data_IF_840380194093
#
_entry.id   IF_840380194093
#
_cell.length_a   1.000
_cell.length_b   1.000
_cell.length_c   1.000
_cell.angle_alpha   90.00
_cell.angle_beta   90.00
_cell.angle_gamma   90.00
#
_symmetry.space_group_name_H-M   'P 1'
#
loop_
_entity.id
_entity.type
_entity.pdbx_description
1 polymer ?
#
# COMPACT_ATOMS: atom_id res chain seq x y z
N UNK A 1 -1.95 -18.33 -3.92
CA UNK A 1 -1.98 -17.07 -3.43
C UNK A 1 -1.08 -15.92 -4.15
N UNK A 2 -1.24 -15.01 -4.76
CA UNK A 2 -0.11 -14.00 -5.26
C UNK A 2 0.50 -13.85 -4.26
N UNK A 3 -0.19 -13.17 -3.33
CA UNK A 3 0.93 -12.50 -2.02
C UNK A 3 2.25 -13.41 -1.40
N UNK A 4 1.55 -14.70 -1.52
CA UNK A 4 2.37 -15.68 -0.48
C UNK A 4 3.44 -16.12 -1.50
N UNK A 5 3.10 -16.61 -3.42
CA UNK A 5 4.09 -16.64 -4.04
C UNK A 5 5.62 -15.17 -4.06
N UNK A 6 4.63 -13.94 -4.06
CA UNK A 6 5.68 -12.68 -4.13
C UNK A 6 6.79 -13.07 -3.43
N UNK A 7 6.39 -13.20 -1.94
CA UNK A 7 6.64 -13.48 -0.56
C UNK A 7 8.00 -14.13 -0.88
N UNK A 8 7.46 -15.76 -1.32
CA UNK A 8 8.61 -16.66 -1.59
C UNK A 8 9.55 -15.81 -2.37
N UNK A 9 9.36 -15.21 -3.78
CA UNK A 9 10.43 -14.55 -4.39
C UNK A 9 11.29 -13.63 -3.82
N UNK A 10 11.06 -13.31 -2.53
CA UNK A 10 11.65 -12.22 -1.27
C UNK A 10 11.11 -10.85 -1.47
N UNK A 11 9.99 -10.70 -2.17
CA UNK A 11 9.82 -9.21 -1.80
C UNK A 11 9.17 -8.83 -0.72
N UNK A 12 9.35 -7.66 -0.29
CA UNK A 12 8.84 -7.04 0.98
C UNK A 12 7.70 -6.71 0.58
N UNK A 13 7.15 -5.85 1.74
CA UNK A 13 5.55 -5.27 2.04
C UNK A 13 5.12 -4.73 1.04
N UNK A 14 5.80 -3.70 0.81
CA UNK A 14 5.57 -2.24 -0.16
C UNK A 14 5.77 -2.95 -1.50
N UNK A 15 6.84 -3.60 -1.95
CA UNK A 15 6.92 -4.42 -3.05
C UNK A 15 5.82 -5.45 -3.44
N UNK A 16 5.62 -5.97 -2.64
CA UNK A 16 4.36 -7.01 -2.87
C UNK A 16 3.43 -6.13 -3.36
N UNK A 17 2.65 -5.38 -2.53
CA UNK A 17 1.59 -4.38 -2.68
C UNK A 17 1.52 -3.73 -4.24
N UNK A 18 2.78 -3.31 -4.42
CA UNK A 18 2.78 -2.39 -6.07
C UNK A 18 2.90 -3.55 -6.79
N UNK A 19 3.41 -4.24 -6.80
CA UNK A 19 3.03 -5.94 -7.55
C UNK A 19 2.41 -6.51 -7.90
N UNK A 20 1.21 -6.17 -6.65
CA UNK A 20 -0.18 -6.78 -7.28
C UNK A 20 -1.19 -6.27 -7.81
N UNK A 21 -0.58 -4.58 -7.67
CA UNK A 21 -1.64 -3.45 -7.97
C UNK A 21 -1.39 -3.55 -9.84
N UNK A 22 0.09 -3.66 -10.07
CA UNK A 22 1.01 -3.53 -11.41
C UNK A 22 -0.27 -4.53 -12.40
N UNK A 23 -0.05 -5.95 -11.22
CA UNK A 23 -0.52 -6.80 -12.11
C UNK A 23 -2.08 -6.85 -12.55
N UNK A 24 -3.02 -6.42 -11.09
CA UNK A 24 -4.09 -5.99 -11.49
C UNK A 24 -4.66 -4.75 -12.97
N UNK A 25 -4.08 -4.10 -13.00
CA UNK A 25 -3.42 -3.22 -14.00
C UNK A 25 -3.03 -4.03 -15.70
N UNK A 26 -2.51 -5.11 -15.78
CA UNK A 26 -1.64 -5.83 -16.52
C UNK A 26 -1.12 -5.30 -17.00
N UNK A 27 0.00 -4.90 -16.21
CA UNK A 27 1.14 -4.31 -16.59
C UNK A 27 2.04 -5.31 -15.70
N UNK A 28 3.40 -4.44 -16.25
CA UNK A 28 4.96 -5.21 -15.94
C UNK A 28 5.68 -3.97 -15.35
N UNK A 29 6.29 -3.41 -14.24
CA UNK A 29 7.42 -2.53 -14.19
C UNK A 29 8.46 -2.90 -13.24
N UNK A 30 9.03 -3.14 -13.28
CA UNK A 30 10.26 -3.77 -12.64
C UNK A 30 11.22 -2.48 -12.12
N UNK A 31 11.53 -1.42 -13.07
CA UNK A 31 11.57 -0.11 -11.93
C UNK A 31 10.80 0.09 -10.78
N UNK A 32 9.27 0.42 -11.38
CA UNK A 32 9.16 0.64 -9.65
C UNK A 32 8.59 -0.04 -8.82
N UNK A 33 8.75 -1.40 -9.07
CA UNK A 33 8.94 -2.64 -8.31
C UNK A 33 10.23 -2.48 -7.60
N UNK A 34 11.82 -1.51 -8.15
CA UNK A 34 12.41 -1.76 -7.71
C UNK A 34 12.79 -0.33 -6.34
N UNK A 35 11.80 0.66 -7.11
CA UNK A 35 11.78 1.78 -6.55
C UNK A 35 11.16 1.57 -4.92
N UNK A 36 10.18 0.80 -5.11
CA UNK A 36 9.41 0.59 -3.75
C UNK A 36 9.81 -0.18 -2.93
N UNK A 37 10.56 -0.94 -3.11
CA UNK A 37 11.83 -1.69 -2.27
C UNK A 37 12.51 -0.86 -1.20
N UNK A 38 12.84 0.43 -1.44
CA UNK A 38 13.15 1.43 0.10
C UNK A 38 12.09 2.10 0.36
N UNK A 39 10.73 1.49 0.80
CA UNK A 39 9.96 1.28 1.73
C UNK A 39 9.95 0.89 2.43
N UNK A 40 10.49 -0.16 2.35
CA UNK A 40 10.44 -1.53 3.22
C UNK A 40 11.03 -1.27 4.44
N UNK A 41 9.92 -1.97 5.44
CA UNK A 41 10.64 -1.87 6.99
C UNK A 41 10.98 -0.89 7.86
N UNK A 42 9.74 0.20 7.00
CA UNK A 42 9.56 1.53 7.23
C UNK A 42 10.91 2.97 6.69
N UNK A 43 11.00 2.91 5.69
CA UNK A 43 12.08 3.63 5.07
C UNK A 43 13.28 3.27 5.27
N UNK A 44 13.64 2.03 4.19
CA UNK A 44 15.05 1.47 4.06
C UNK A 44 15.47 0.88 5.82
N UNK A 45 14.58 0.45 6.60
CA UNK A 45 14.44 -0.32 7.81
C UNK A 45 14.44 0.12 8.65
N UNK A 46 14.42 1.50 8.66
CA UNK A 46 14.90 2.44 9.61
C UNK A 46 13.63 2.80 10.75
N UNK A 47 12.50 1.83 10.58
CA UNK A 47 11.83 1.44 11.67
C UNK A 47 10.50 2.44 11.76
N UNK A 48 10.35 3.29 10.78
CA UNK A 48 9.18 4.76 10.13
C UNK A 48 7.99 4.13 9.65
N UNK A 49 6.94 4.83 8.72
CA UNK A 49 5.99 4.22 8.46
C UNK A 49 6.26 2.87 7.96
N UNK A 50 5.19 1.76 8.20
CA UNK A 50 4.63 0.86 7.90
C UNK A 50 4.78 1.03 6.18
N UNK A 51 5.79 -0.19 5.47
CA UNK A 51 5.99 -0.33 4.15
C UNK A 51 4.38 -0.89 3.29
N UNK A 52 3.57 -1.86 4.29
CA UNK A 52 2.23 -2.26 4.14
C UNK A 52 1.16 -0.79 3.88
N UNK A 53 1.65 0.40 4.64
CA UNK A 53 0.88 1.31 4.27
C UNK A 53 1.21 2.07 3.10
N UNK A 54 2.66 2.41 2.95
CA UNK A 54 3.04 3.38 2.08
C UNK A 54 2.86 2.74 0.61
N UNK A 55 3.18 1.49 1.12
CA UNK A 55 2.74 0.42 -0.47
C UNK A 55 1.55 0.51 -0.93
N UNK A 56 0.66 0.54 0.48
CA UNK A 56 -1.27 1.21 -0.24
C UNK A 56 -0.87 2.01 -0.74
N UNK A 57 -0.72 3.22 0.03
CA UNK A 57 -0.34 4.81 -0.96
C UNK A 57 -0.42 4.66 -2.34
N UNK A 58 1.09 4.09 -2.28
CA UNK A 58 1.71 3.67 -4.14
C UNK A 58 0.34 2.77 -4.81
N UNK A 59 -0.51 1.58 -4.09
CA UNK A 59 -1.14 1.52 -5.05
C UNK A 59 -2.60 1.81 -5.95
N UNK A 60 -3.17 3.01 -4.53
CA UNK A 60 -3.84 4.19 -5.05
C UNK A 60 -3.15 5.32 -6.11
N UNK A 61 -2.12 5.42 -5.76
CA UNK A 61 -1.20 6.36 -7.39
C UNK A 61 -1.06 5.82 -8.10
N UNK A 62 -1.13 4.35 -8.56
CA UNK A 62 -1.47 3.96 -9.43
C UNK A 62 -2.29 4.38 -10.22
N UNK A 63 -3.18 4.29 -9.62
CA UNK A 63 -4.92 4.45 -10.36
C UNK A 63 -5.18 5.97 -10.47
N UNK A 64 -4.56 6.80 -9.38
CA UNK A 64 -5.06 8.28 -9.60
C UNK A 64 -4.14 9.23 -9.79
N UNK A 65 -2.77 9.09 -9.34
CA UNK A 65 -1.96 9.50 -9.61
C UNK A 65 -1.86 10.18 -11.12
N UNK A 66 -0.69 11.66 -10.89
CA UNK A 66 -0.04 12.03 -12.12
C UNK A 66 1.12 11.60 -12.31
N UNK A 67 1.27 11.17 -13.49
CA UNK A 67 2.41 10.70 -14.10
C UNK A 67 3.43 10.86 -15.11
N UNK A 68 2.69 12.28 -16.08
CA UNK A 68 2.61 13.20 -16.55
C UNK A 68 2.50 14.44 -16.91
N UNK A 69 3.30 15.45 -17.35
CA UNK A 69 2.72 17.14 -17.49
C UNK A 69 1.62 17.23 -17.93
N UNK A 70 1.35 16.54 -18.80
CA UNK A 70 -0.41 17.12 -19.40
C UNK A 70 -1.47 15.94 -18.63
N UNK A 71 -1.19 15.11 -18.04
CA UNK A 71 -2.17 14.88 -17.42
C UNK A 71 -2.16 15.91 -16.58
N UNK A 72 -4.19 16.47 -15.95
CA UNK A 72 -4.32 17.06 -14.55
C UNK A 72 -4.70 16.15 -13.76
N UNK A 73 -4.25 16.60 -11.88
CA UNK A 73 -4.41 16.11 -10.93
C UNK A 73 -5.72 15.33 -10.87
N UNK A 74 -5.70 14.55 -9.98
CA UNK A 74 -7.33 13.94 -9.73
C UNK A 74 -7.55 14.63 -8.03
N UNK A 75 -8.60 14.60 -8.10
CA UNK A 75 -9.30 15.29 -6.99
C UNK A 75 -9.57 14.41 -6.19
N UNK A 76 -9.50 12.89 -6.35
CA UNK A 76 -9.78 11.86 -5.40
C UNK A 76 -8.34 11.62 -4.44
N UNK A 77 -7.52 11.38 -5.66
CA UNK A 77 -6.06 10.14 -4.59
C UNK A 77 -5.73 10.71 -3.23
N UNK A 78 -5.76 12.16 -2.76
CA UNK A 78 -5.15 12.86 -1.62
C UNK A 78 -6.47 12.28 -0.35
N UNK A 79 -7.91 12.30 -1.05
CA UNK A 79 -8.50 11.86 -0.15
C UNK A 79 -8.79 10.10 -0.12
N UNK A 80 -8.41 9.43 -0.96
CA UNK A 80 -8.10 8.15 -0.58
C UNK A 80 -7.00 7.63 0.00
N UNK A 81 -6.13 8.49 -0.26
CA UNK A 81 -4.66 7.86 1.01
C UNK A 81 -5.46 8.42 2.40
N UNK A 82 -5.50 9.63 2.76
CA UNK A 82 -5.90 9.83 3.84
C UNK A 82 -6.74 8.69 4.16
N UNK A 83 -7.83 8.43 3.48
CA UNK A 83 -8.75 7.48 4.08
C UNK A 83 -8.18 6.55 4.67
N UNK A 84 -6.94 5.84 3.86
CA UNK A 84 -6.13 4.76 3.66
C UNK A 84 -5.38 4.74 5.04
N UNK A 85 -4.82 6.28 5.47
CA UNK A 85 -4.08 6.29 6.63
C UNK A 85 -4.81 5.96 7.77
N UNK A 86 -5.97 6.77 7.93
CA UNK A 86 -6.92 6.91 9.01
C UNK A 86 -7.13 5.13 9.16
N UNK A 87 -7.70 4.62 8.09
CA UNK A 87 -7.96 3.39 8.68
C UNK A 87 -6.89 2.38 8.95
N UNK A 88 -5.89 2.58 8.35
CA UNK A 88 -4.12 1.80 8.95
C UNK A 88 -4.63 2.32 10.59
N UNK A 89 -4.64 3.23 11.00
CA UNK A 89 -4.16 3.81 12.24
C UNK A 89 -5.12 3.45 13.19
N UNK A 90 -6.69 3.35 12.61
CA UNK A 90 -7.71 2.53 13.62
C UNK A 90 -7.03 1.07 13.72
N UNK A 91 -7.12 0.64 12.41
CA UNK A 91 -7.23 -0.73 12.39
C UNK A 91 -5.79 -1.66 13.29
N UNK A 92 -4.50 -0.90 12.88
CA UNK A 92 -3.52 -1.50 13.41
C UNK A 92 -2.51 -0.38 14.24
N UNK A 93 -2.42 1.09 14.05
CA UNK A 93 -2.38 1.87 14.76
C UNK A 93 -2.94 1.69 16.40
N UNK A 94 -4.11 0.88 16.54
CA UNK A 94 -4.19 0.68 17.76
C UNK A 94 -3.34 -0.48 18.15
N UNK A 95 -3.54 -1.77 18.15
CA UNK A 95 -3.39 -2.73 18.07
C UNK A 95 -1.63 -2.92 18.24
N UNK A 96 -0.97 -1.99 17.69
CA UNK A 96 0.66 -1.91 17.70
C UNK A 96 1.57 -0.72 18.09
N UNK A 97 -0.23 0.24 18.79
CA UNK A 97 0.14 1.10 19.50
C UNK A 97 1.52 2.39 18.29
N UNK A 98 1.40 2.25 17.42
CA UNK A 98 1.64 3.09 16.38
C UNK A 98 1.62 2.85 14.97
N UNK A 99 1.78 3.52 13.35
CA UNK A 99 1.66 2.69 12.47
C UNK A 99 3.53 2.92 11.99
N UNK A 100 4.69 2.85 12.69
CA UNK A 100 6.03 3.19 12.61
C UNK A 100 6.11 1.61 12.37
N UNK A 101 6.91 1.17 11.41
CA UNK A 101 7.29 -0.40 11.39
C UNK A 101 8.32 -0.63 12.58
N UNK A 102 9.19 0.21 13.64
CA UNK A 102 9.67 -0.70 14.86
C UNK A 102 8.55 -0.74 15.68
N UNK A 103 7.68 0.35 15.81
CA UNK A 103 6.43 -0.10 17.24
C UNK A 103 5.64 -1.31 16.52
N UNK A 104 5.43 -1.71 15.80
CA UNK A 104 4.54 -2.72 14.84
C UNK A 104 4.62 -4.24 15.02
N UNK A 105 6.49 -4.35 14.87
CA UNK A 105 7.66 -5.52 14.89
C UNK A 105 7.67 -5.29 16.36
N UNK A 106 7.74 -4.16 17.42
CA UNK A 106 8.15 -4.07 19.03
C UNK A 106 9.60 -4.58 18.97
N UNK A 107 10.71 -3.49 17.66
CA UNK A 107 11.94 -3.68 17.91
C UNK A 107 12.13 -5.37 17.27
N UNK A 108 11.38 -6.34 17.51
CA UNK A 108 12.14 -7.66 17.05
C UNK A 108 11.65 -7.86 15.48
N UNK A 109 12.33 -7.88 14.46
CA UNK A 109 12.72 -8.69 12.93
C UNK A 109 11.97 -9.73 12.72
N UNK A 110 11.98 -10.88 14.33
CA UNK A 110 11.72 -12.00 14.15
C UNK A 110 10.10 -12.04 14.20
N UNK A 111 9.24 -10.58 14.53
CA UNK A 111 7.63 -10.47 14.20
C UNK A 111 7.44 -10.42 12.97
N UNK A 112 7.86 -10.06 11.81
CA UNK A 112 8.06 -9.33 10.83
C UNK A 112 6.95 -10.66 10.19
N UNK A 113 7.30 -11.85 9.90
CA UNK A 113 6.58 -13.50 9.71
C UNK A 113 5.22 -13.27 10.40
N UNK A 114 4.87 -13.14 11.21
CA UNK A 114 4.00 -13.31 11.99
C UNK A 114 2.91 -12.35 11.51
N UNK A 115 3.32 -10.64 11.71
CA UNK A 115 2.20 -9.87 11.74
C UNK A 115 2.10 -9.15 10.47
N UNK A 116 3.26 -8.96 9.21
CA UNK A 116 3.42 -8.07 8.48
C UNK A 116 2.38 -8.72 6.97
N UNK A 117 2.32 -10.48 6.79
CA UNK A 117 1.32 -10.78 5.96
C UNK A 117 0.21 -10.62 6.05
N UNK A 118 -0.58 -10.55 7.07
CA UNK A 118 -1.86 -10.14 7.69
C UNK A 118 -2.39 -8.68 7.25
N UNK A 119 -0.77 -7.67 7.72
CA UNK A 119 -1.13 -5.59 7.09
C UNK A 119 -1.37 -6.00 5.45
N UNK A 120 -0.77 -6.70 4.83
CA UNK A 120 -0.56 -6.56 3.22
C UNK A 120 -2.33 -7.22 2.63
N UNK A 121 -1.89 -8.05 3.27
CA UNK A 121 -3.46 -8.42 2.79
C UNK A 121 -4.67 -7.62 2.99
N UNK A 122 -5.05 -6.97 4.13
CA UNK A 122 -5.65 -6.60 5.22
C UNK A 122 -5.42 -4.77 4.07
N UNK A 123 -4.56 -4.24 4.01
CA UNK A 123 -4.07 -2.92 3.27
C UNK A 123 -4.51 -3.17 1.75
N UNK A 124 -4.25 -4.45 1.35
CA UNK A 124 -4.84 -4.29 -0.17
C UNK A 124 -6.33 -4.19 -0.45
N UNK A 125 -6.88 -5.19 0.55
CA UNK A 125 -8.47 -5.23 0.63
C UNK A 125 -8.79 -3.75 0.83
N UNK A 126 -8.15 -3.20 1.48
CA UNK A 126 -8.90 -1.99 1.69
C UNK A 126 -8.64 -1.07 0.50
N UNK A 127 -7.45 -0.77 -0.20
CA UNK A 127 -7.60 -0.04 -1.24
C UNK A 127 -8.53 -0.39 -2.14
N UNK A 128 -9.01 -2.00 -2.30
CA UNK A 128 -9.86 -2.44 -3.69
C UNK A 128 -11.13 -1.61 -3.72
N UNK A 129 -11.49 -1.79 -2.05
CA UNK A 129 -12.55 -1.24 -1.10
C UNK A 129 -12.73 0.40 -1.51
N UNK A 130 -11.48 0.98 -1.26
CA UNK A 130 -11.71 2.36 -1.21
C UNK A 130 -11.80 2.78 -3.12
N UNK A 131 -10.51 2.20 -3.73
CA UNK A 131 -11.14 1.96 -5.51
C UNK A 131 -12.76 1.99 -5.95
N UNK A 132 -12.93 1.20 -5.44
CA UNK A 132 -14.77 0.66 -6.18
C UNK A 132 -15.61 1.94 -5.38
N UNK A 133 -15.66 2.50 -3.95
CA UNK A 133 -15.93 3.58 -4.00
C UNK A 133 -15.92 4.90 -4.49
N UNK A 134 -14.36 4.93 -5.19
CA UNK A 134 -14.27 6.07 -5.97
C UNK A 134 -14.68 5.91 -7.23
N UNK A 135 -14.90 4.60 -8.25
CA UNK A 135 -15.51 4.71 -9.26
C UNK A 135 -17.29 4.56 -9.15
N UNK A 136 -17.48 4.19 -7.80
CA UNK A 136 -19.29 4.71 -7.59
C UNK A 136 -19.31 5.92 -7.88
N UNK A 137 -18.70 7.14 -6.93
CA UNK A 137 -18.53 8.08 -6.92
C UNK A 137 -18.79 8.89 -8.36
N UNK A 138 -17.70 8.66 -8.72
CA UNK A 138 -17.62 9.21 -10.48
C UNK A 138 -18.27 8.76 -11.72
N UNK A 139 -19.06 7.43 -11.17
CA UNK A 139 -19.89 7.38 -11.86
C UNK A 139 -21.20 8.02 -11.79
N UNK A 140 -21.42 8.25 -10.48
CA UNK A 140 -22.60 8.96 -10.14
C UNK A 140 -22.37 10.25 -10.95
N UNK A 141 -21.65 10.60 -10.63
CA UNK A 141 -21.07 12.74 -11.31
C UNK A 141 -21.16 12.45 -13.16
N UNK A 142 -20.73 11.19 -13.83
CA UNK A 142 -21.29 11.84 -15.02
C UNK A 142 -22.50 11.79 -15.52
N UNK A 143 -23.56 11.36 -14.37
CA UNK A 143 -25.19 11.52 -15.03
C UNK A 143 -25.33 12.64 -14.54
#
# INVERSE_FOLDING_TARGET
>A
MRMMKLKQQGFYCSQILVSMGLEDQGKDNPDLVRAAHSLAGGLGFAGETCGALTGGACLLGLHFGKGTAEEQESAHLNTLVQALVSWFHEEYGHQYGSIRCHDILAGNPANMAARCPGMVVGTYQKVQELLAQAEAESGDEVV
#
